data_IF_044787779045
#
_entry.id   IF_044787779045
#
_cell.length_a   1.000
_cell.length_b   1.000
_cell.length_c   1.000
_cell.angle_alpha   90.00
_cell.angle_beta   90.00
_cell.angle_gamma   90.00
#
_symmetry.space_group_name_H-M   'P 1'
#
loop_
_entity.id
_entity.type
_entity.pdbx_description
1 polymer ?
#
# COMPACT_ATOMS: atom_id res chain seq x y z
N UNK A 1 -11.11 6.08 17.30
CA UNK A 1 -10.45 5.05 17.25
C UNK A 1 -11.24 4.33 15.94
N UNK A 2 -12.42 4.39 15.33
CA UNK A 2 -13.23 3.60 14.34
C UNK A 2 -12.56 4.37 12.63
N UNK A 3 -12.51 5.80 12.65
CA UNK A 3 -11.87 6.05 12.11
C UNK A 3 -10.77 6.03 10.77
N UNK A 4 -9.57 5.96 12.47
CA UNK A 4 -8.37 4.77 12.04
C UNK A 4 -8.34 3.08 11.83
N UNK A 5 -9.49 2.38 12.51
CA UNK A 5 -9.46 1.30 11.97
C UNK A 5 -9.74 1.02 10.77
N UNK A 6 -10.63 2.04 10.06
CA UNK A 6 -11.59 2.08 8.66
C UNK A 6 -10.58 1.99 7.62
N UNK A 7 -9.30 3.03 7.93
CA UNK A 7 -8.94 3.26 6.92
C UNK A 7 -7.54 2.38 7.09
N UNK A 8 -7.08 1.92 8.39
CA UNK A 8 -6.37 0.76 8.21
C UNK A 8 -6.61 -0.32 7.33
N UNK A 9 -8.17 -0.94 7.56
CA UNK A 9 -8.57 -1.56 7.16
C UNK A 9 -8.62 -1.47 5.18
N UNK A 10 -8.52 -0.36 4.21
CA UNK A 10 -8.61 0.06 3.42
C UNK A 10 -7.13 -0.23 2.55
N UNK A 11 -6.28 -0.09 3.90
CA UNK A 11 -4.83 0.06 3.76
C UNK A 11 -4.51 -0.89 3.46
N UNK A 12 -4.33 -2.36 3.96
CA UNK A 12 -4.13 -3.90 4.33
C UNK A 12 -4.89 -4.45 2.98
N UNK A 13 -6.26 -3.70 2.37
CA UNK A 13 -6.79 -4.49 1.36
C UNK A 13 -6.43 -3.99 0.05
N UNK A 14 -5.27 -2.65 -0.49
CA UNK A 14 -5.00 -2.43 -0.86
C UNK A 14 -3.16 -2.90 -1.09
N UNK A 15 -2.77 -2.82 0.32
CA UNK A 15 -1.35 -3.77 -0.05
C UNK A 15 -1.70 -5.38 -0.11
N UNK A 16 -2.72 -6.04 -0.07
CA UNK A 16 -3.19 -7.11 -0.68
C UNK A 16 -3.36 -7.35 -2.33
N UNK A 17 -3.91 -6.05 -2.44
CA UNK A 17 -4.23 -6.17 -4.07
C UNK A 17 -2.57 -5.96 -4.87
N UNK A 18 -1.91 -5.01 -4.14
CA UNK A 18 -0.70 -4.76 -4.40
C UNK A 18 0.50 -5.99 -4.84
N UNK A 19 0.38 -6.92 -3.58
CA UNK A 19 0.77 -7.67 -3.48
C UNK A 19 0.16 -9.40 -4.74
N UNK A 20 -0.51 -8.93 -4.63
CA UNK A 20 -1.44 -10.13 -6.00
C UNK A 20 -0.59 -9.47 -7.27
N UNK A 21 -1.09 -8.07 -8.04
CA UNK A 21 -0.64 -7.56 -8.89
C UNK A 21 0.79 -8.38 -9.21
N UNK A 22 1.69 -7.78 -8.18
CA UNK A 22 2.96 -8.06 -8.20
C UNK A 22 3.69 -9.70 -8.48
N UNK A 23 2.82 -10.37 -7.69
CA UNK A 23 2.63 -11.80 -7.92
C UNK A 23 2.93 -12.22 -9.23
N UNK A 24 1.35 -12.04 -9.72
CA UNK A 24 0.61 -12.32 -11.05
C UNK A 24 1.91 -11.64 -12.68
N UNK A 25 2.50 -10.17 -12.12
CA UNK A 25 3.13 -9.85 -12.93
C UNK A 25 4.95 -10.64 -12.75
N UNK A 26 4.91 -11.22 -11.75
CA UNK A 26 5.89 -11.90 -11.68
C UNK A 26 6.11 -12.90 -12.66
N UNK A 27 4.88 -14.20 -12.44
CA UNK A 27 4.36 -14.81 -13.29
C UNK A 27 5.00 -14.55 -14.92
N UNK A 28 4.08 -13.98 -14.91
CA UNK A 28 4.12 -13.30 -16.76
C UNK A 28 5.35 -12.61 -17.42
N UNK A 29 5.55 -11.87 -16.51
CA UNK A 29 6.99 -10.65 -17.10
C UNK A 29 8.33 -11.72 -17.92
N UNK A 30 8.87 -11.07 -18.89
CA UNK A 30 10.08 -11.94 -19.71
C UNK A 30 10.52 -12.07 -19.14
N UNK A 31 11.72 -13.19 -18.95
CA UNK A 31 13.15 -14.37 -18.84
C UNK A 31 14.19 -12.88 -18.19
N UNK A 32 13.88 -12.22 -17.54
CA UNK A 32 14.20 -11.16 -16.97
C UNK A 32 14.33 -11.22 -15.43
N UNK A 33 16.12 -11.08 -14.70
CA UNK A 33 15.63 -11.33 -13.01
C UNK A 33 14.42 -10.96 -12.26
N UNK A 34 14.33 -11.56 -11.17
CA UNK A 34 13.11 -11.71 -10.68
C UNK A 34 12.80 -10.56 -9.71
N UNK A 35 13.83 -9.14 -9.81
CA UNK A 35 13.85 -7.90 -9.29
C UNK A 35 13.16 -7.47 -9.76
N UNK A 36 13.49 -7.01 -11.45
CA UNK A 36 12.61 -6.52 -12.19
C UNK A 36 11.40 -6.51 -12.33
N UNK A 37 10.85 -7.82 -12.65
CA UNK A 37 9.69 -8.39 -12.37
C UNK A 37 8.63 -7.83 -11.59
N UNK A 38 9.01 -8.11 -10.18
CA UNK A 38 8.55 -7.28 -8.63
C UNK A 38 8.76 -5.85 -9.06
N UNK A 39 9.33 -5.07 -9.24
CA UNK A 39 9.55 -4.13 -9.79
C UNK A 39 8.40 -3.59 -10.07
N UNK A 40 8.12 -4.33 -11.86
CA UNK A 40 6.94 -3.73 -12.16
C UNK A 40 5.85 -4.11 -11.91
N UNK A 41 5.76 -5.22 -11.59
CA UNK A 41 4.46 -5.29 -10.65
C UNK A 41 4.04 -4.71 -9.65
N UNK A 42 5.00 -3.95 -8.63
CA UNK A 42 4.99 -3.04 -8.10
C UNK A 42 4.28 -1.62 -8.31
N UNK A 43 5.46 -1.19 -9.81
CA UNK A 43 4.80 -0.03 -9.86
C UNK A 43 3.51 -0.22 -10.86
N UNK A 44 2.97 -1.29 -11.47
CA UNK A 44 2.23 -1.28 -11.76
C UNK A 44 0.41 -1.54 -10.66
N UNK A 45 0.71 -1.73 -9.78
CA UNK A 45 -0.16 -1.60 -8.33
C UNK A 45 -0.07 -0.65 -8.50
N UNK A 46 1.17 0.07 -8.07
CA UNK A 46 0.85 1.62 -7.85
C UNK A 46 0.67 2.35 -8.61
N UNK A 47 0.52 1.94 -9.99
CA UNK A 47 -0.09 3.40 -10.93
C UNK A 47 -2.02 3.12 -10.83
N UNK A 48 -2.28 1.49 -10.72
CA UNK A 48 -3.81 1.17 -10.23
C UNK A 48 -3.88 2.22 -9.28
N UNK A 49 -3.43 2.10 -8.83
CA UNK A 49 -4.07 2.84 -7.04
C UNK A 49 -3.78 4.16 -6.68
N UNK A 50 -2.96 4.85 -7.69
CA UNK A 50 -2.82 6.24 -7.76
C UNK A 50 -2.50 6.55 -6.84
N UNK A 51 -3.56 7.30 -6.78
CA UNK A 51 -3.60 8.84 -5.45
C UNK A 51 -4.34 8.30 -4.49
N UNK A 52 -5.02 7.46 -4.25
CA UNK A 52 -5.94 6.59 -3.40
C UNK A 52 -4.81 5.88 -2.12
N UNK A 53 -3.45 5.32 -2.38
CA UNK A 53 -2.65 4.79 -1.56
C UNK A 53 -2.23 5.72 -1.04
N UNK A 54 -1.39 6.68 -1.04
CA UNK A 54 -0.83 8.02 -0.38
C UNK A 54 -1.99 8.76 0.34
N UNK A 55 -2.92 9.14 -0.32
CA UNK A 55 -3.88 9.34 0.20
C UNK A 55 -4.31 8.87 1.69
N UNK A 56 -4.83 7.83 1.41
CA UNK A 56 -5.03 6.98 2.61
C UNK A 56 -4.36 6.49 3.35
N UNK A 57 -2.77 6.68 3.44
CA UNK A 57 -1.66 6.69 3.64
C UNK A 57 -1.36 7.67 4.59
N UNK A 58 -1.34 8.80 3.86
CA UNK A 58 -1.57 10.09 5.04
C UNK A 58 -2.34 10.73 6.26
N UNK A 59 -3.51 9.99 5.79
CA UNK A 59 -4.90 9.81 6.22
C UNK A 59 -4.92 8.60 8.05
N UNK A 60 -4.16 8.12 7.46
CA UNK A 60 -3.66 6.91 8.75
C UNK A 60 -2.20 7.37 9.65
N UNK A 61 -1.33 8.02 8.54
CA UNK A 61 -0.27 8.47 9.32
C UNK A 61 -0.53 9.85 10.06
N UNK A 62 -1.34 10.71 9.69
CA UNK A 62 -1.92 12.46 10.71
C UNK A 62 -2.69 11.34 11.73
N UNK A 63 -3.64 10.30 11.49
CA UNK A 63 -4.26 9.93 12.76
C UNK A 63 -3.77 9.08 13.50
N UNK A 64 -1.78 8.34 13.24
CA UNK A 64 -1.33 7.82 14.42
C UNK A 64 -0.54 8.75 15.11
N UNK A 65 0.35 10.14 14.56
CA UNK A 65 0.88 11.00 14.91
C UNK A 65 -0.19 11.57 16.19
N UNK A 66 -0.87 12.23 15.41
CA UNK A 66 -2.03 12.82 16.70
C UNK A 66 -2.61 11.59 17.72
N UNK A 67 -2.34 10.38 17.59
CA UNK A 67 -3.05 9.58 18.58
C UNK A 67 -1.40 9.20 19.81
N UNK A 68 0.30 9.34 18.80
CA UNK A 68 1.34 9.21 20.03
C UNK A 68 1.34 10.22 20.41
N UNK A 69 1.46 11.95 20.01
CA UNK A 69 1.36 13.11 20.49
C UNK A 69 0.44 13.16 21.41
N UNK A 70 -0.78 12.55 21.77
CA UNK A 70 -1.81 12.77 22.85
C UNK A 70 -1.14 11.53 24.10
N UNK A 71 -0.13 10.90 23.88
CA UNK A 71 0.59 9.74 24.71
C UNK A 71 1.55 10.23 25.56
N UNK A 72 2.27 10.90 24.90
CA UNK A 72 2.86 11.85 25.69
C UNK A 72 2.50 13.23 26.88
N UNK A 73 1.24 13.60 26.74
CA UNK A 73 1.21 14.14 28.09
C UNK A 73 0.57 13.15 29.17
#
# INVERSE_FOLDING_TARGET
MERYLRALLKLIKYSAFLGIVAAITSFIGPNHSILIKSGIGIIIGCLILGKRLPRALKELFDSTTGLFESEDD
#
